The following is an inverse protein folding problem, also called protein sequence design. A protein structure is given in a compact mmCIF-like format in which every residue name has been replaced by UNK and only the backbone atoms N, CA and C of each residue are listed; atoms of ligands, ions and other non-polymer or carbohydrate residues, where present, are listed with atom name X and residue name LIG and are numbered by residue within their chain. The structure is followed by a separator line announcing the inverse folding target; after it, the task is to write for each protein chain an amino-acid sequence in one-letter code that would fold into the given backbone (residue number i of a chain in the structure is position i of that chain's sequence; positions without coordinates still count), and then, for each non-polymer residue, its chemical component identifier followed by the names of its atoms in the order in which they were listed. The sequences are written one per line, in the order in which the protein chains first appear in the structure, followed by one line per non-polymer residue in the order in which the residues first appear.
data_IF_512656434276
#
_entry.id   IF_512656434276
#
_cell.length_a   1.000
_cell.length_b   1.000
_cell.length_c   1.000
_cell.angle_alpha   90.00
_cell.angle_beta   90.00
_cell.angle_gamma   90.00
#
_symmetry.space_group_name_H-M   'P 1'
#
loop_
_entity.id
_entity.type
_entity.pdbx_description
1 polymer ?
#
# COMPACT_ATOMS: atom_id res chain seq x y z
N UNK A 1 -21.31 -6.47 -3.64
CA UNK A 1 -20.06 -5.48 -4.46
C UNK A 1 -18.95 -6.10 -3.31
N UNK A 2 -19.28 -5.00 -2.75
CA UNK A 2 -17.67 -5.02 -2.03
C UNK A 2 -17.32 -5.76 -0.99
N UNK A 3 -17.68 -6.85 -0.28
CA UNK A 3 -17.38 -8.36 0.29
C UNK A 3 -16.90 -9.30 -0.86
N UNK A 4 -17.71 -9.25 -1.66
CA UNK A 4 -16.46 -9.91 -2.80
C UNK A 4 -15.70 -9.69 -3.68
N UNK A 5 -15.74 -8.06 -3.59
CA UNK A 5 -13.95 -7.62 -4.20
C UNK A 5 -13.12 -7.34 -3.04
N UNK A 6 -13.37 -7.24 -1.76
CA UNK A 6 -12.43 -7.86 -1.29
C UNK A 6 -12.15 -9.30 -0.49
N UNK A 7 -12.50 -10.43 -0.99
CA UNK A 7 -12.68 -11.40 -1.12
C UNK A 7 -11.81 -11.91 -1.99
N UNK A 8 -12.21 -11.36 -3.31
CA UNK A 8 -11.30 -11.36 -4.67
C UNK A 8 -9.57 -11.10 -4.39
N UNK A 9 -9.80 -10.07 -3.78
CA UNK A 9 -8.47 -9.24 -3.58
C UNK A 9 -7.18 -10.01 -2.80
N UNK A 10 -8.03 -10.50 -2.06
CA UNK A 10 -7.27 -11.62 -0.62
C UNK A 10 -6.83 -12.77 -1.59
N UNK A 11 -7.85 -13.34 -2.57
CA UNK A 11 -7.95 -14.46 -3.37
C UNK A 11 -6.41 -14.20 -4.58
N UNK A 12 -6.76 -13.04 -4.92
CA UNK A 12 -5.65 -12.53 -5.81
C UNK A 12 -4.31 -12.19 -5.24
N UNK A 13 -4.24 -11.67 -4.32
CA UNK A 13 -3.28 -11.50 -3.43
C UNK A 13 -2.41 -13.09 -3.05
N UNK A 14 -3.16 -14.14 -3.21
CA UNK A 14 -2.50 -14.98 -2.40
C UNK A 14 -2.19 -15.86 -3.73
N UNK A 15 -2.86 -15.88 -4.38
CA UNK A 15 -2.12 -16.57 -5.90
C UNK A 15 -1.31 -15.86 -6.17
N UNK A 16 -1.33 -14.79 -6.43
CA UNK A 16 0.36 -14.09 -6.95
C UNK A 16 1.47 -14.19 -6.52
N UNK A 17 1.05 -14.58 -4.75
CA UNK A 17 2.27 -14.61 -3.94
C UNK A 17 2.97 -16.19 -3.88
N UNK A 18 2.18 -17.06 -4.91
CA UNK A 18 2.13 -18.66 -4.77
C UNK A 18 3.51 -19.27 -5.68
N UNK A 19 3.67 -18.17 -6.67
CA UNK A 19 4.41 -18.31 -7.66
C UNK A 19 5.80 -18.45 -7.20
N UNK A 20 6.64 -18.38 -6.63
CA UNK A 20 8.15 -18.24 -6.04
C UNK A 20 8.53 -19.01 -4.49
N UNK A 21 9.64 -20.13 -5.43
CA UNK A 21 9.57 -21.06 -3.57
C UNK A 21 9.95 -19.64 -2.39
N UNK A 22 9.85 -20.40 -1.06
CA UNK A 22 9.29 -19.42 0.51
C UNK A 22 8.11 -18.50 0.36
N UNK A 23 7.14 -19.88 0.22
CA UNK A 23 5.67 -19.39 -0.04
C UNK A 23 4.65 -18.42 1.37
N UNK A 24 5.29 -18.87 2.54
CA UNK A 24 4.28 -18.07 3.61
C UNK A 24 5.07 -16.48 4.12
N UNK A 25 6.29 -16.73 4.09
CA UNK A 25 6.77 -15.19 4.92
C UNK A 25 6.59 -14.29 4.09
N UNK A 26 6.46 -14.25 2.44
CA UNK A 26 6.19 -13.52 1.19
C UNK A 26 4.63 -12.92 1.18
N UNK A 27 4.05 -14.61 1.37
CA UNK A 27 1.88 -14.04 1.62
C UNK A 27 2.32 -13.60 2.93
N UNK A 28 2.62 -13.81 4.06
CA UNK A 28 2.20 -12.73 5.02
C UNK A 28 2.45 -10.99 5.08
N UNK A 29 3.52 -10.88 3.98
CA UNK A 29 4.14 -9.52 3.83
C UNK A 29 2.87 -8.71 2.74
N UNK A 30 2.27 -9.89 2.23
CA UNK A 30 1.28 -9.29 1.52
C UNK A 30 -0.06 -8.62 2.29
N UNK A 31 -0.24 -9.92 2.62
CA UNK A 31 -1.10 -9.72 3.97
C UNK A 31 -1.13 -8.15 4.60
N UNK A 32 -0.36 -7.78 5.15
CA UNK A 32 -0.02 -6.39 6.12
C UNK A 32 -0.09 -5.36 4.86
N UNK A 33 0.37 -5.63 3.59
CA UNK A 33 0.37 -4.43 2.74
C UNK A 33 -1.13 -3.79 2.75
N UNK A 34 -2.01 -5.10 1.92
CA UNK A 34 -3.67 -5.20 2.18
C UNK A 34 -4.12 -4.13 3.13
N UNK A 35 -3.83 -5.29 4.67
CA UNK A 35 -3.86 -4.72 5.44
C UNK A 35 -3.76 -2.85 6.03
N UNK A 36 -2.50 -2.68 5.79
CA UNK A 36 -2.35 -0.99 5.51
C UNK A 36 -3.01 -0.06 4.89
N UNK A 37 -3.16 -0.80 3.29
CA UNK A 37 -3.78 0.23 2.89
C UNK A 37 -5.50 0.35 3.18
N UNK A 38 -5.86 -0.94 3.82
CA UNK A 38 -7.45 -0.76 4.37
C UNK A 38 -7.44 -0.09 5.48
N UNK A 39 -6.38 -0.04 6.42
CA UNK A 39 -6.13 1.01 7.22
C UNK A 39 -6.61 2.64 6.96
N UNK A 40 -5.72 2.80 6.26
CA UNK A 40 -5.33 3.86 5.31
C UNK A 40 -6.68 4.45 4.92
N UNK A 41 -7.41 4.09 4.31
CA UNK A 41 -8.91 3.98 3.52
C UNK A 41 -9.98 4.45 4.69
N UNK A 42 -9.94 3.64 5.69
CA UNK A 42 -10.81 3.62 7.03
C UNK A 42 -10.54 4.54 7.50
N UNK A 43 -8.89 5.29 7.61
CA UNK A 43 -8.70 6.56 8.02
C UNK A 43 -8.67 8.09 7.84
N UNK A 44 -8.63 7.91 6.50
CA UNK A 44 -8.97 9.13 5.03
C UNK A 44 -10.62 9.06 5.15
N UNK A 45 -11.45 7.75 5.02
CA UNK A 45 -12.88 8.01 5.05
C UNK A 45 -13.36 8.51 6.64
N UNK A 46 -12.71 8.34 7.97
CA UNK A 46 -13.03 8.83 9.07
C UNK A 46 -12.78 9.89 9.13
N UNK A 47 -11.79 11.07 8.49
CA UNK A 47 -10.85 12.34 8.93
C UNK A 47 -12.19 13.15 7.53
N UNK A 48 -12.02 12.60 6.72
CA UNK A 48 -13.32 13.45 6.02
C UNK A 48 -14.71 13.59 6.66
N UNK A 49 -14.91 12.04 7.30
CA UNK A 49 -16.60 12.81 7.70
C UNK A 49 -16.54 13.78 8.60
N UNK A 50 -15.25 13.59 9.93
CA UNK A 50 -15.20 14.40 11.09
C UNK A 50 -15.19 15.78 10.41
N UNK A 51 -14.48 15.92 9.01
CA UNK A 51 -14.25 17.41 8.56
C UNK A 51 -16.15 17.34 8.01
N UNK A 52 -17.10 17.22 7.88
CA UNK A 52 -18.40 17.73 7.52
C UNK A 52 -18.63 17.65 6.26
N UNK A 53 -17.53 17.03 5.55
CA UNK A 53 -17.77 16.24 4.07
C UNK A 53 -18.79 15.29 3.79
N UNK A 54 -19.95 15.70 3.10
CA UNK A 54 -21.27 14.89 2.83
C UNK A 54 -20.63 13.66 2.10
N UNK A 55 -21.11 12.50 2.57
CA UNK A 55 -20.73 11.04 1.80
C UNK A 55 -21.51 11.13 0.40
N UNK A 56 -21.32 10.81 -0.62
CA UNK A 56 -21.96 10.69 -1.96
C UNK A 56 -21.80 9.36 -2.14
N UNK A 57 -22.82 8.60 -2.66
CA UNK A 57 -23.29 7.54 -3.32
C UNK A 57 -21.93 6.96 -3.78
N UNK A 58 -21.39 8.11 -5.06
CA UNK A 58 -20.08 7.38 -6.30
C UNK A 58 -18.93 7.82 -5.31
N UNK A 59 -18.61 8.50 -3.76
CA UNK A 59 -17.62 8.05 -3.28
C UNK A 59 -17.32 6.56 -2.17
N UNK A 60 -18.26 5.67 -2.52
CA UNK A 60 -18.03 4.31 -2.48
C UNK A 60 -17.57 3.36 -2.97
N UNK A 61 -17.22 4.30 -3.86
CA UNK A 61 -16.19 3.71 -5.48
C UNK A 61 -14.03 4.07 -5.08
N UNK A 62 -14.21 5.09 -4.43
CA UNK A 62 -13.08 5.75 -3.72
C UNK A 62 -12.23 4.32 -2.77
N UNK A 63 -12.72 3.56 -2.26
CA UNK A 63 -12.08 2.74 -1.42
C UNK A 63 -11.84 1.49 -2.34
N UNK A 64 -12.13 1.12 -3.51
CA UNK A 64 -11.42 0.41 -3.87
C UNK A 64 -10.31 0.60 -4.91
N UNK A 65 -10.59 1.74 -5.33
CA UNK A 65 -9.64 2.79 -6.61
C UNK A 65 -8.39 2.93 -5.41
N UNK A 66 -8.48 3.26 -4.25
CA UNK A 66 -7.32 3.34 -3.47
C UNK A 66 -6.31 1.96 -3.06
N UNK A 67 -7.51 1.37 -3.18
CA UNK A 67 -7.16 0.22 -2.27
C UNK A 67 -6.51 -0.61 -3.64
N UNK A 68 -6.59 -0.37 -4.66
CA UNK A 68 -5.99 -1.07 -5.98
C UNK A 68 -4.56 -0.25 -6.50
N UNK A 69 -4.48 1.13 -5.89
CA UNK A 69 -3.46 2.17 -5.76
C UNK A 69 -2.32 1.48 -5.02
N UNK A 70 -2.74 1.58 -3.42
CA UNK A 70 -2.02 0.84 -2.37
C UNK A 70 -1.57 -0.36 -2.92
N UNK A 71 -2.07 -1.41 -3.31
CA UNK A 71 -1.33 -2.59 -3.72
C UNK A 71 -1.08 -2.41 -4.88
N UNK A 72 -0.69 -1.79 -5.60
CA UNK A 72 0.32 -1.79 -6.44
C UNK A 72 1.62 -0.90 -6.19
N UNK A 73 1.40 0.10 -5.34
CA UNK A 73 3.17 0.90 -4.54
C UNK A 73 3.58 -0.58 -3.68
N UNK A 74 2.54 -0.98 -2.93
CA UNK A 74 2.95 -2.80 -1.87
C UNK A 74 3.96 -3.61 -3.31
N UNK A 75 3.51 -4.05 -4.27
CA UNK A 75 3.76 -5.06 -5.58
C UNK A 75 5.42 -3.88 -5.86
N UNK A 76 5.12 -2.77 -6.09
CA UNK A 76 6.63 -2.05 -6.64
C UNK A 76 7.60 -2.03 -5.19
N UNK A 77 7.03 -1.68 -4.10
CA UNK A 77 8.06 -1.85 -3.36
C UNK A 77 8.62 -2.87 -2.89
N UNK A 78 7.90 -4.19 -2.96
CA UNK A 78 8.29 -5.45 -2.68
C UNK A 78 8.96 -6.37 -3.62
N UNK A 79 8.82 -5.82 -5.07
CA UNK A 79 9.39 -6.17 -6.17
C UNK A 79 11.21 -5.48 -5.91
N UNK A 80 11.25 -4.02 -5.64
CA UNK A 80 12.30 -3.42 -5.26
C UNK A 80 13.45 -4.00 -4.34
N UNK A 81 12.85 -4.22 -3.36
CA UNK A 81 13.25 -4.81 -2.26
C UNK A 81 14.15 -6.54 -2.88
N UNK A 82 13.05 -7.15 -3.03
CA UNK A 82 13.67 -8.32 -3.59
C UNK A 82 14.71 -8.35 -5.33
N UNK A 83 14.64 -7.23 -5.57
CA UNK A 83 15.87 -6.75 -6.67
C UNK A 83 17.10 -6.76 -6.12
N UNK A 84 17.18 -5.72 -5.43
CA UNK A 84 18.34 -5.48 -4.43
C UNK A 84 19.16 -6.11 -3.58
N UNK A 85 17.89 -7.18 -2.48
CA UNK A 85 18.81 -8.32 -2.10
C UNK A 85 19.34 -8.61 -2.99
N UNK A 86 18.59 -9.02 -4.41
CA UNK A 86 19.15 -10.61 -4.86
C UNK A 86 20.65 -9.86 -5.62
N UNK A 87 20.56 -8.51 -5.98
CA UNK A 87 22.24 -8.17 -6.40
C UNK A 87 23.24 -8.08 -5.32
N UNK A 88 22.96 -8.05 -3.82
CA UNK A 88 24.08 -7.28 -3.35
C UNK A 88 23.81 -8.30 -1.48
N UNK A 89 23.69 -9.67 -2.08
CA UNK A 89 23.92 -10.74 -0.81
C UNK A 89 25.03 -10.42 0.47
N UNK A 90 26.33 -9.74 0.16
CA UNK A 90 27.36 -9.39 0.60
C UNK A 90 26.85 -7.95 2.08
N UNK A 91 25.93 -7.26 1.63
CA UNK A 91 25.84 -5.71 1.99
C UNK A 91 25.22 -5.72 3.33
N UNK A 92 25.35 -5.35 4.27
CA UNK A 92 24.30 -4.94 5.85
C UNK A 92 23.24 -4.38 5.52
N UNK A 93 22.36 -5.20 6.07
CA UNK A 93 20.81 -4.84 6.10
C UNK A 93 20.47 -3.68 5.91
N UNK A 94 21.12 -2.70 6.66
CA UNK A 94 20.67 -1.40 6.88
C UNK A 94 20.90 -0.41 5.53
N UNK A 95 21.94 -0.54 5.07
CA UNK A 95 22.24 -0.36 3.29
C UNK A 95 21.25 -0.87 2.02
N UNK A 96 20.75 -2.11 2.39
CA UNK A 96 19.96 -2.48 1.73
C UNK A 96 18.77 -2.14 1.79
N UNK A 97 17.95 -1.74 2.90
CA UNK A 97 16.71 -1.27 3.39
C UNK A 97 16.79 0.27 2.90
N UNK A 98 17.98 0.94 3.12
CA UNK A 98 18.03 2.19 2.72
C UNK A 98 18.08 2.34 1.07
N UNK A 99 18.83 1.75 0.17
CA UNK A 99 18.56 1.69 -1.06
C UNK A 99 17.37 1.21 -1.89
N UNK A 100 16.54 0.36 -1.01
CA UNK A 100 15.15 0.12 -1.19
C UNK A 100 14.20 0.86 -0.87
N UNK A 101 14.30 1.50 0.10
CA UNK A 101 13.55 3.03 0.89
C UNK A 101 13.72 4.21 -0.53
N UNK A 102 15.13 4.46 -0.65
CA UNK A 102 15.62 5.46 -1.79
C UNK A 102 14.52 5.41 -3.07
N UNK A 103 15.12 4.26 -3.56
CA UNK A 103 14.33 3.70 -4.76
C UNK A 103 12.88 3.46 -5.07
N UNK A 104 12.23 3.02 -3.99
CA UNK A 104 10.73 2.68 -3.88
C UNK A 104 10.16 3.87 -3.60
N UNK A 105 10.58 4.58 -2.70
CA UNK A 105 9.33 5.81 -1.96
C UNK A 105 9.53 6.81 -2.89
N UNK A 106 10.85 6.56 -3.82
CA UNK A 106 10.60 8.01 -4.75
C UNK A 106 9.43 7.53 -5.94
N UNK A 107 9.72 6.34 -6.20
CA UNK A 107 8.51 5.87 -7.48
C UNK A 107 7.31 5.90 -6.96
N UNK A 108 6.67 5.50 -5.78
CA UNK A 108 5.48 5.63 -5.36
C UNK A 108 5.56 7.38 -4.86
N UNK A 109 5.67 8.08 -4.28
CA UNK A 109 5.82 9.42 -4.90
C UNK A 109 5.85 10.37 -5.90
N UNK A 110 6.24 9.70 -6.55
CA UNK A 110 6.20 9.78 -8.48
C UNK A 110 4.57 9.77 -8.84
N UNK A 111 4.07 8.35 -8.33
CA UNK A 111 2.79 7.89 -9.26
C UNK A 111 2.31 8.46 -7.93
N UNK A 112 2.33 8.62 -6.59
CA UNK A 112 1.23 9.22 -5.83
C UNK A 112 0.98 10.72 -5.74
N UNK A 113 1.65 11.50 -6.83
CA UNK A 113 1.88 12.91 -6.92
C UNK A 113 0.92 13.33 -8.43
N UNK A 114 1.35 12.25 -9.66
CA UNK A 114 0.64 12.04 -10.39
C UNK A 114 -0.76 11.78 -10.37
N UNK A 115 -0.99 11.17 -9.63
CA UNK A 115 -2.79 9.82 -9.18
C UNK A 115 -3.58 11.86 -8.42
N UNK A 116 -2.67 12.49 -7.56
CA UNK A 116 -2.95 13.69 -7.00
C UNK A 116 -3.66 14.51 -7.74
N UNK A 117 -2.72 14.97 -8.94
CA UNK A 117 -2.66 16.14 -9.86
C UNK A 117 -3.98 15.52 -10.41
N UNK A 118 -4.05 14.22 -11.11
CA UNK A 118 -5.46 14.13 -11.53
C UNK A 118 -6.52 14.72 -11.26
N UNK A 119 -6.44 13.77 -10.00
CA UNK A 119 -8.03 13.51 -9.13
C UNK A 119 -8.24 15.73 -8.60
N UNK A 120 -7.04 16.39 -8.40
CA UNK A 120 -7.05 18.23 -8.08
C UNK A 120 -8.12 18.60 -9.61
N UNK A 121 -7.21 18.50 -10.51
CA UNK A 121 -7.96 18.93 -11.93
C UNK A 121 -9.88 18.08 -11.90
N UNK A 122 -9.76 16.89 -11.59
CA UNK A 122 -11.07 16.37 -11.39
C UNK A 122 -12.22 17.47 -10.17
N UNK A 123 -11.66 18.20 -9.21
CA UNK A 123 -11.96 19.08 -8.52
C UNK A 123 -12.47 20.32 -8.91
N UNK A 124 -12.31 20.63 -10.07
CA UNK A 124 -12.45 21.68 -11.30
C UNK A 124 -13.88 21.68 -11.93
N UNK A 125 -14.38 20.23 -12.09
CA UNK A 125 -15.48 19.70 -12.80
C UNK A 125 -16.86 20.51 -12.51
N UNK A 126 -17.81 20.98 -13.43
CA UNK A 126 -18.42 21.28 -13.44
C UNK A 126 -19.95 20.82 -11.98
N UNK A 127 -19.60 18.89 -12.68
CA UNK A 127 -20.53 18.67 -11.32
C UNK A 127 -20.01 17.95 -10.19
N UNK A 128 -21.06 18.85 -9.16
CA UNK A 128 -20.98 18.98 -7.76
C UNK A 128 -20.48 17.52 -7.27
N UNK A 129 -20.96 16.82 -7.81
CA UNK A 129 -20.99 15.14 -7.41
C UNK A 129 -19.33 14.67 -7.40
N UNK A 130 -19.25 15.05 -8.73
CA UNK A 130 -18.02 14.53 -8.79
C UNK A 130 -16.79 15.85 -8.15
N UNK A 131 -17.05 16.49 -7.85
CA UNK A 131 -16.22 17.30 -6.72
C UNK A 131 -16.09 16.61 -5.72
N UNK A 132 -16.86 16.29 -4.77
CA UNK A 132 -16.80 15.27 -3.70
C UNK A 132 -16.29 14.04 -3.98
N UNK A 133 -16.29 13.16 -4.72
CA UNK A 133 -15.81 11.81 -5.33
C UNK A 133 -14.44 12.19 -5.33
N UNK A 134 -13.57 13.31 -5.74
CA UNK A 134 -12.36 14.01 -6.44
C UNK A 134 -11.42 14.18 -4.38
N UNK A 135 -12.02 15.36 -3.74
CA UNK A 135 -11.55 15.36 -2.60
C UNK A 135 -11.66 14.36 -2.15
N UNK A 136 -12.69 13.12 -1.78
CA UNK A 136 -12.14 11.97 -0.93
C UNK A 136 -11.01 11.13 -1.69
N UNK A 137 -10.83 10.94 -2.78
CA UNK A 137 -9.44 10.21 -3.70
C UNK A 137 -8.56 11.16 -3.18
N UNK A 138 -8.34 12.71 -2.98
CA UNK A 138 -7.08 13.27 -2.63
C UNK A 138 -6.52 12.82 -1.56
N UNK A 139 -7.37 12.97 -0.69
CA UNK A 139 -7.30 13.21 0.81
C UNK A 139 -6.59 11.62 1.36
N UNK A 140 -7.32 10.83 0.61
CA UNK A 140 -7.12 8.82 0.79
C UNK A 140 -5.45 8.86 -0.05
N UNK A 141 -5.74 9.47 -1.12
CA UNK A 141 -3.85 8.55 -1.56
C UNK A 141 -3.06 9.45 -1.04
N UNK A 142 -2.69 10.62 -0.11
CA UNK A 142 -2.35 10.98 0.70
C UNK A 142 -2.31 10.23 2.17
N UNK A 143 -3.44 9.80 2.40
CA UNK A 143 -3.30 9.12 3.79
C UNK A 143 -2.51 7.75 2.89
N UNK A 144 -3.00 7.13 2.24
CA UNK A 144 -2.45 5.65 1.95
C UNK A 144 -1.10 5.62 1.33
N UNK A 145 -0.29 6.40 1.23
CA UNK A 145 1.37 6.61 1.30
C UNK A 145 1.89 7.35 1.69
N UNK A 146 1.25 7.56 3.17
CA UNK A 146 2.25 7.73 4.79
C UNK A 146 1.89 6.27 5.18
N UNK A 147 0.97 5.88 4.86
CA UNK A 147 0.26 4.50 6.03
C UNK A 147 1.65 3.18 5.04
N UNK A 148 1.82 3.50 3.69
CA UNK A 148 2.79 2.38 3.07
C UNK A 148 3.68 3.03 2.99
N UNK A 149 4.56 4.08 2.92
CA UNK A 149 5.86 4.52 3.37
C UNK A 149 6.13 4.11 5.12
N UNK A 150 5.29 4.10 5.66
CA UNK A 150 5.45 3.76 7.33
C UNK A 150 5.09 2.70 7.74
N UNK A 151 4.04 2.23 7.72
CA UNK A 151 3.80 0.58 7.98
C UNK A 151 4.13 -0.43 7.34
N UNK A 152 3.78 -0.53 5.92
CA UNK A 152 4.24 -1.50 4.95
C UNK A 152 5.52 -1.60 5.12
N UNK A 153 6.51 -0.22 5.08
CA UNK A 153 8.09 -0.11 5.16
C UNK A 153 8.44 -0.37 6.86
N UNK A 154 7.62 -0.58 7.40
CA UNK A 154 8.32 -1.01 8.75
C UNK A 154 7.98 -2.91 8.70
N UNK A 155 7.07 -3.26 8.16
CA UNK A 155 6.99 -4.70 7.58
C UNK A 155 8.24 -5.34 6.84
N UNK A 156 8.64 -4.51 6.03
CA UNK A 156 9.16 -5.46 5.10
C UNK A 156 10.80 -5.05 5.89
N UNK A 157 11.31 -3.81 6.50
CA UNK A 157 12.40 -3.85 7.65
C UNK A 157 12.22 -5.37 8.52
N UNK A 158 11.26 -5.33 9.17
CA UNK A 158 11.21 -6.67 9.88
C UNK A 158 10.99 -7.71 9.65
N UNK A 159 10.72 -8.22 7.76
CA UNK A 159 10.76 -9.10 7.05
C UNK A 159 12.33 -9.50 6.56
N UNK A 160 12.97 -8.19 6.50
CA UNK A 160 14.57 -7.91 6.10
C UNK A 160 15.28 -8.82 7.50
N UNK A 161 14.86 -7.89 8.74
CA UNK A 161 15.98 -8.81 9.42
C UNK A 161 15.48 -9.92 10.03
N UNK A 162 14.67 -11.08 9.82
CA UNK A 162 14.25 -12.51 10.04
C UNK A 162 14.83 -12.71 9.04
N UNK A 163 15.06 -12.40 7.33
CA UNK A 163 16.30 -13.11 6.88
C UNK A 163 17.48 -13.02 6.84
N UNK A 164 17.85 -11.61 7.78
CA UNK A 164 19.47 -12.24 7.87
C UNK A 164 19.77 -12.97 8.91
N UNK A 165 18.92 -12.71 10.28
CA UNK A 165 19.76 -13.58 11.04
C UNK A 165 19.17 -15.09 11.45
N UNK A 166 18.19 -15.43 10.47
CA UNK A 166 18.65 -17.01 10.30
C UNK A 166 17.26 -17.50 11.09
N UNK A 167 16.20 -16.80 11.54
CA UNK A 167 15.36 -17.71 12.49
C UNK A 167 14.29 -18.02 11.18
N UNK A 168 13.85 -19.15 11.51
CA UNK A 168 13.32 -19.98 10.44
C UNK A 168 11.82 -19.59 10.98
N UNK A 169 11.46 -19.11 10.28
CA UNK A 169 9.46 -19.25 10.31
C UNK A 169 8.57 -19.82 10.88
N UNK A 170 8.85 -19.39 12.14
CA UNK A 170 7.70 -19.45 13.32
C UNK A 170 7.54 -18.89 14.43
N UNK A 171 6.28 -17.76 13.73
CA UNK A 171 5.13 -16.86 14.72
C UNK A 171 6.16 -16.56 15.13
N UNK A 172 6.58 -15.17 15.56
CA UNK A 172 6.41 -13.91 16.22
C UNK A 172 6.10 -12.44 16.35
N UNK A 173 4.78 -12.22 16.11
CA UNK A 173 4.10 -10.52 15.32
C UNK A 173 4.26 -10.06 16.88
N UNK A 174 5.71 -9.45 16.72
CA UNK A 174 5.10 -8.04 17.99
C UNK A 174 4.18 -7.31 17.84
N UNK A 175 3.18 -7.72 18.51
CA UNK A 175 2.04 -6.70 19.19
C UNK A 175 2.79 -5.49 19.16
#
# INVERSE_FOLDING_TARGET
LLPILVIALILFCTISTIRRDRALSKSILALCGVISAGCAVITSFGLLSICGVRLVQIALITPFLVLSIGIDDMFLMLATWNRIVAQNKSVPLVILLQKTYEQSVCSILLTTIDNVLVFIVGTISIFPIMRIFCIYCVVSLIVVFIFQATLFGACITLDGVKQFTGESSFICIPF
#
